data_IF_668325370249
#
_entry.id   IF_668325370249
#
_cell.length_a   1.000
_cell.length_b   1.000
_cell.length_c   1.000
_cell.angle_alpha   90.00
_cell.angle_beta   90.00
_cell.angle_gamma   90.00
#
_symmetry.space_group_name_H-M   'P 1'
#
loop_
_entity.id
_entity.type
_entity.pdbx_description
1 polymer ?
#
# COMPACT_ATOMS: atom_id res chain seq x y z
N UNK A 1 -44.47 7.52 18.83
CA UNK A 1 -43.48 8.09 20.01
C UNK A 1 -41.85 7.03 19.71
N UNK A 2 -41.74 6.26 18.87
CA UNK A 2 -40.47 5.35 18.74
C UNK A 2 -39.85 6.06 17.94
N UNK A 3 -40.64 6.61 16.37
CA UNK A 3 -40.22 7.90 15.63
C UNK A 3 -39.41 8.56 15.33
N UNK A 4 -40.02 9.43 16.79
CA UNK A 4 -39.48 10.95 17.52
C UNK A 4 -38.41 10.35 18.23
N UNK A 5 -38.43 9.48 18.93
CA UNK A 5 -36.86 9.77 20.09
C UNK A 5 -35.77 8.95 18.92
N UNK A 6 -35.98 8.08 17.67
CA UNK A 6 -35.23 7.53 16.61
C UNK A 6 -34.62 8.83 15.96
N UNK A 7 -35.68 10.09 15.61
CA UNK A 7 -35.34 11.22 14.61
C UNK A 7 -34.65 12.23 16.27
N UNK A 8 -34.33 12.14 16.96
CA UNK A 8 -34.07 12.74 18.08
C UNK A 8 -33.00 12.45 18.48
N UNK A 9 -32.51 11.33 18.52
CA UNK A 9 -31.41 10.61 18.06
C UNK A 9 -30.39 10.86 17.33
N UNK A 10 -30.82 10.74 16.71
CA UNK A 10 -30.08 11.33 14.75
C UNK A 10 -29.46 12.81 14.67
N UNK A 11 -30.43 13.46 15.33
CA UNK A 11 -30.17 15.14 15.19
C UNK A 11 -29.15 15.27 16.42
N UNK A 12 -29.01 14.62 17.38
CA UNK A 12 -28.14 14.43 18.00
C UNK A 12 -26.69 14.12 17.80
N UNK A 13 -26.37 12.80 17.10
CA UNK A 13 -25.24 12.30 16.33
C UNK A 13 -24.84 13.31 15.11
N UNK A 14 -25.70 13.56 14.68
CA UNK A 14 -25.41 14.51 13.73
C UNK A 14 -24.33 15.63 13.87
N UNK A 15 -24.49 15.99 15.23
CA UNK A 15 -23.80 16.93 15.84
C UNK A 15 -22.26 16.42 16.22
N UNK A 16 -22.39 14.94 16.24
CA UNK A 16 -20.45 14.42 16.76
C UNK A 16 -19.75 14.49 15.78
N UNK A 17 -20.50 14.18 13.55
CA UNK A 17 -19.91 13.82 12.89
C UNK A 17 -18.33 14.74 12.82
N UNK A 18 -17.47 14.26 12.57
CA UNK A 18 -15.94 14.38 11.95
C UNK A 18 -16.40 13.74 10.25
N UNK A 19 -15.92 14.86 9.52
CA UNK A 19 -16.23 14.67 8.02
C UNK A 19 -14.39 14.35 7.72
N UNK A 20 -14.79 13.42 6.87
CA UNK A 20 -12.59 12.62 7.05
C UNK A 20 -12.69 13.11 5.51
N UNK A 21 -13.28 12.66 4.61
CA UNK A 21 -13.70 12.57 3.18
C UNK A 21 -14.24 13.37 2.41
N UNK A 22 -13.40 14.24 1.45
CA UNK A 22 -14.57 14.72 0.50
C UNK A 22 -14.37 13.96 -0.89
N UNK A 23 -15.54 14.37 -2.28
CA UNK A 23 -15.11 13.96 -3.47
C UNK A 23 -14.08 14.48 -4.18
N UNK A 24 -12.81 15.20 -3.61
CA UNK A 24 -11.51 15.55 -4.02
C UNK A 24 -10.73 14.94 -3.27
N UNK A 25 -10.75 14.18 -2.12
CA UNK A 25 -9.07 13.51 -1.71
C UNK A 25 -9.54 11.91 -2.32
N UNK A 26 -9.18 12.15 -3.18
CA UNK A 26 -8.16 10.92 -3.87
C UNK A 26 -7.28 10.63 -4.40
N UNK A 27 -6.60 9.23 -4.63
CA UNK A 27 -5.77 9.02 -4.63
C UNK A 27 -4.83 9.89 -6.03
N UNK A 28 -4.92 9.69 -7.18
CA UNK A 28 -4.02 10.38 -7.99
C UNK A 28 -4.19 11.76 -8.24
N UNK A 29 -4.63 12.28 -7.63
CA UNK A 29 -4.54 13.82 -7.52
C UNK A 29 -3.77 14.63 -6.76
N UNK A 30 -3.27 16.12 -7.08
CA UNK A 30 -2.47 17.04 -6.52
C UNK A 30 -2.28 17.02 -5.32
N UNK A 31 -1.30 17.85 -4.64
CA UNK A 31 -1.74 17.70 -3.02
C UNK A 31 -1.81 19.37 -3.48
N UNK A 32 -1.57 20.09 -4.65
CA UNK A 32 -1.65 21.48 -4.71
C UNK A 32 -3.31 22.52 -4.88
N UNK A 33 -3.74 21.50 -5.57
CA UNK A 33 -4.99 21.94 -5.84
C UNK A 33 -6.18 21.92 -4.59
N UNK A 34 -6.14 21.53 -3.50
CA UNK A 34 -6.91 21.75 -2.31
C UNK A 34 -7.05 22.92 -1.63
N UNK A 35 -6.38 23.88 -2.20
CA UNK A 35 -6.29 25.07 -1.54
C UNK A 35 -6.13 26.63 -2.13
N UNK A 36 -6.67 26.69 -3.22
CA UNK A 36 -7.22 28.56 -3.21
C UNK A 36 -7.91 29.23 -2.65
N UNK A 37 -9.38 28.39 -2.40
CA UNK A 37 -10.46 29.02 -1.76
C UNK A 37 -10.80 28.27 -0.30
N UNK A 38 -10.48 27.26 0.24
CA UNK A 38 -10.72 27.09 1.42
C UNK A 38 -10.07 27.82 2.38
N UNK A 39 -10.77 28.78 2.57
CA UNK A 39 -10.49 29.69 4.34
C UNK A 39 -10.58 29.09 5.53
N UNK A 40 -9.52 28.13 5.89
CA UNK A 40 -9.26 27.65 7.28
C UNK A 40 -8.41 25.91 7.52
N UNK A 41 -6.96 26.38 8.07
CA UNK A 41 -6.23 26.12 8.54
C UNK A 41 -6.76 24.13 8.83
N UNK A 42 -7.10 23.50 8.03
CA UNK A 42 -7.47 22.11 8.88
C UNK A 42 -6.40 21.11 8.98
N UNK A 43 -5.85 20.79 10.03
CA UNK A 43 -4.76 20.26 10.63
C UNK A 43 -4.38 19.07 9.14
N UNK A 44 -3.22 18.98 8.83
CA UNK A 44 -2.26 17.96 8.69
C UNK A 44 -2.86 16.63 8.87
N UNK A 45 -2.93 16.42 10.22
CA UNK A 45 -3.10 15.17 10.73
C UNK A 45 -4.96 14.35 10.06
N UNK A 46 -5.76 15.36 9.71
CA UNK A 46 -6.95 14.56 9.50
C UNK A 46 -6.79 14.42 8.19
N UNK A 47 -6.30 14.99 7.36
CA UNK A 47 -5.70 14.06 5.53
C UNK A 47 -5.27 12.66 5.67
N UNK A 48 -4.36 12.32 6.71
CA UNK A 48 -4.02 10.72 6.45
C UNK A 48 -4.95 10.02 6.87
N UNK A 49 -6.78 10.49 7.97
CA UNK A 49 -7.15 9.79 8.00
C UNK A 49 -8.46 9.14 6.89
N UNK A 50 -8.02 10.00 5.37
CA UNK A 50 -8.59 9.38 4.11
C UNK A 50 -8.54 8.68 3.71
N UNK A 51 -7.06 7.79 3.91
CA UNK A 51 -6.36 6.89 3.07
C UNK A 51 -6.06 5.60 4.19
N UNK A 52 -5.84 6.21 5.63
CA UNK A 52 -5.39 5.25 6.20
C UNK A 52 -5.77 4.54 7.48
N UNK A 53 -6.84 3.45 7.92
CA UNK A 53 -7.46 2.73 8.80
C UNK A 53 -7.36 3.59 10.35
N UNK A 54 -5.68 3.26 10.47
CA UNK A 54 -5.96 3.96 11.83
C UNK A 54 -6.47 3.20 13.14
N UNK A 55 -6.98 3.83 13.95
CA UNK A 55 -7.77 3.70 15.18
C UNK A 55 -9.61 2.95 14.41
N UNK A 56 -9.78 3.53 13.52
CA UNK A 56 -11.05 3.45 13.06
C UNK A 56 -11.38 1.84 13.14
N UNK A 57 -10.53 1.03 12.92
CA UNK A 57 -10.93 -0.68 13.07
C UNK A 57 -11.91 -0.87 14.29
N UNK A 58 -11.25 -0.45 15.33
CA UNK A 58 -11.85 -0.26 16.61
C UNK A 58 -13.81 -0.17 16.89
N UNK A 59 -14.38 0.10 15.67
CA UNK A 59 -15.00 0.05 15.98
C UNK A 59 -16.08 -1.45 15.63
N UNK A 60 -15.15 -1.94 14.80
CA UNK A 60 -15.53 -3.64 14.35
C UNK A 60 -15.36 -4.47 15.88
N UNK A 61 -14.60 -4.08 16.45
CA UNK A 61 -14.18 -4.79 17.76
C UNK A 61 -15.05 -4.32 18.99
N UNK A 62 -15.37 -3.21 18.61
CA UNK A 62 -16.88 -2.41 19.65
C UNK A 62 -17.89 -3.04 19.35
N UNK A 63 -18.38 -3.89 18.14
CA UNK A 63 -19.58 -4.06 17.30
C UNK A 63 -20.87 -4.20 18.22
N UNK A 64 -20.41 -4.99 19.84
CA UNK A 64 -21.33 -5.45 20.74
C UNK A 64 -21.52 -3.79 21.69
N UNK A 65 -20.75 -2.69 21.83
CA UNK A 65 -20.79 -2.26 22.95
C UNK A 65 -22.09 -1.02 23.08
N UNK A 66 -23.01 -0.40 24.28
CA UNK A 66 -23.93 0.25 23.93
C UNK A 66 -24.01 1.17 23.29
N UNK A 67 -24.98 1.66 22.68
CA UNK A 67 -24.62 2.80 21.85
C UNK A 67 -24.27 4.58 22.45
N UNK A 68 -23.98 5.03 21.47
CA UNK A 68 -23.34 6.26 21.96
C UNK A 68 -24.72 7.04 22.94
N UNK A 69 -24.05 8.04 23.58
CA UNK A 69 -24.68 8.72 24.59
C UNK A 69 -24.31 10.13 24.18
N UNK A 70 -25.25 10.75 23.78
CA UNK A 70 -24.96 11.94 22.62
C UNK A 70 -24.53 13.27 23.74
N UNK A 71 -25.45 13.32 24.77
CA UNK A 71 -24.80 14.44 25.31
C UNK A 71 -23.63 14.59 26.22
N UNK A 72 -23.37 13.38 26.47
CA UNK A 72 -21.93 12.96 27.54
C UNK A 72 -20.94 13.30 26.24
N UNK A 73 -21.16 12.68 25.16
CA UNK A 73 -19.90 13.38 24.19
C UNK A 73 -19.56 14.59 23.50
N UNK A 74 -21.11 15.03 23.08
CA UNK A 74 -21.15 16.48 23.22
C UNK A 74 -20.48 17.48 24.63
N UNK A 75 -20.90 17.40 25.63
CA UNK A 75 -20.29 17.98 27.07
C UNK A 75 -18.97 17.81 26.49
N UNK A 76 -18.54 16.60 26.49
CA UNK A 76 -16.66 16.30 26.37
C UNK A 76 -15.92 16.51 24.83
N UNK A 77 -16.88 17.20 24.53
CA UNK A 77 -16.18 18.09 22.83
C UNK A 77 -15.97 16.60 21.86
N UNK A 78 -16.51 15.52 22.06
CA UNK A 78 -16.06 14.98 21.11
C UNK A 78 -16.36 14.42 19.62
N UNK A 79 -15.78 13.95 18.99
CA UNK A 79 -15.98 13.92 17.47
C UNK A 79 -15.71 12.39 16.93
N UNK A 80 -16.74 12.48 15.69
CA UNK A 80 -16.71 10.62 15.61
C UNK A 80 -16.61 10.78 14.15
N UNK A 81 -15.69 9.31 13.43
CA UNK A 81 -16.06 9.37 12.02
C UNK A 81 -17.38 8.63 11.94
N UNK A 82 -18.32 8.64 10.73
CA UNK A 82 -19.29 8.57 10.85
C UNK A 82 -20.31 6.89 11.03
N UNK A 83 -18.83 6.13 10.51
CA UNK A 83 -18.94 4.76 10.59
C UNK A 83 -19.44 4.45 12.26
N UNK A 84 -18.70 5.10 13.20
CA UNK A 84 -18.88 5.00 14.71
C UNK A 84 -20.59 5.51 14.82
N UNK A 85 -21.19 6.50 14.35
CA UNK A 85 -22.31 7.21 14.33
C UNK A 85 -23.22 6.24 13.69
N UNK A 86 -23.17 5.59 12.78
CA UNK A 86 -23.58 4.58 11.89
C UNK A 86 -23.70 3.46 13.01
N UNK A 87 -22.77 2.76 13.50
CA UNK A 87 -23.00 1.53 14.34
C UNK A 87 -23.38 1.69 15.53
N UNK A 88 -23.63 3.33 15.99
CA UNK A 88 -24.07 3.50 17.37
C UNK A 88 -26.02 3.37 16.59
N UNK A 89 -26.11 4.42 15.92
CA UNK A 89 -27.49 3.72 15.39
C UNK A 89 -28.44 2.56 15.66
N UNK A 90 -27.39 1.78 14.70
CA UNK A 90 -28.17 0.42 14.46
C UNK A 90 -27.92 0.06 15.57
N UNK A 91 -26.86 -0.41 16.37
CA UNK A 91 -27.02 -1.09 17.85
C UNK A 91 -27.98 -0.40 18.41
N UNK A 92 -28.85 0.83 18.81
CA UNK A 92 -29.99 1.14 19.62
C UNK A 92 -31.21 0.66 18.63
N UNK A 93 -31.11 0.31 17.83
CA UNK A 93 -32.48 0.25 16.73
C UNK A 93 -31.99 -1.32 16.99
N UNK A 94 -30.83 -2.67 16.97
CA UNK A 94 -31.03 -3.71 17.39
C UNK A 94 -31.42 -3.98 18.59
N UNK A 95 -31.33 -2.87 19.51
CA UNK A 95 -31.26 -3.48 20.97
C UNK A 95 -32.96 -2.96 21.31
N UNK A 96 -33.50 -2.44 20.64
CA UNK A 96 -34.92 -2.02 20.90
C UNK A 96 -35.76 -2.91 20.03
N UNK A 97 -35.69 -3.08 18.85
CA UNK A 97 -35.86 -3.82 18.10
C UNK A 97 -36.35 -5.21 18.62
N UNK A 98 -35.11 -6.14 19.08
CA UNK A 98 -35.03 -7.14 19.97
C UNK A 98 -35.68 -7.28 21.20
N UNK A 99 -36.16 -6.42 21.91
CA UNK A 99 -36.89 -5.80 23.14
C UNK A 99 -38.42 -6.08 22.43
N UNK A 100 -38.51 -5.37 21.34
CA UNK A 100 -40.19 -5.16 21.15
C UNK A 100 -40.62 -6.02 20.38
N UNK A 101 -39.65 -6.65 19.52
CA UNK A 101 -39.79 -8.42 18.86
C UNK A 101 -40.34 -9.56 19.80
N UNK A 102 -39.61 -9.47 20.92
CA UNK A 102 -39.82 -10.46 21.84
C UNK A 102 -41.07 -10.21 22.89
N UNK A 103 -41.31 -8.86 22.81
CA UNK A 103 -42.39 -9.10 23.73
C UNK A 103 -43.80 -8.71 22.69
N UNK A 104 -43.39 -8.40 21.46
CA UNK A 104 -44.96 -8.50 20.37
C UNK A 104 -45.23 -10.20 20.03
N UNK A 105 -43.79 -11.13 20.41
CA UNK A 105 -44.58 -12.48 20.49
C UNK A 105 -45.00 -13.12 21.60
N UNK A 106 -44.47 -12.79 22.21
CA UNK A 106 -44.97 -13.42 23.92
C UNK A 106 -46.28 -13.01 24.35
N UNK A 107 -46.89 -11.04 24.11
CA UNK A 107 -48.03 -10.43 24.83
C UNK A 107 -48.75 -10.87 23.45
N UNK A 108 -48.72 -10.70 22.31
CA UNK A 108 -49.48 -10.83 21.42
C UNK A 108 -49.75 -12.15 20.25
N UNK A 109 -48.94 -12.62 20.09
CA UNK A 109 -48.87 -13.66 19.94
C UNK A 109 -48.67 -13.26 17.82
N UNK A 110 -48.82 -12.13 17.70
CA UNK A 110 -48.76 -11.57 16.26
C UNK A 110 -47.52 -11.01 15.57
N UNK A 111 -46.52 -11.38 14.98
CA UNK A 111 -45.42 -10.76 14.35
C UNK A 111 -45.78 -9.45 13.66
N UNK A 112 -46.88 -9.63 12.93
CA UNK A 112 -47.20 -8.42 12.34
C UNK A 112 -47.23 -7.32 13.34
N UNK A 113 -47.43 -7.32 14.11
CA UNK A 113 -47.57 -6.39 15.36
C UNK A 113 -46.59 -5.41 15.36
N UNK A 114 -45.51 -6.16 14.77
CA UNK A 114 -43.99 -5.41 15.43
C UNK A 114 -43.40 -4.80 14.44
N UNK A 115 -43.89 -4.71 13.33
CA UNK A 115 -43.73 -4.26 11.57
C UNK A 115 -44.34 -2.89 11.67
N UNK A 116 -45.75 -2.98 12.08
CA UNK A 116 -46.55 -1.75 12.37
C UNK A 116 -46.13 -0.98 13.14
N UNK A 117 -45.37 -1.32 14.29
CA UNK A 117 -44.83 -0.30 15.54
C UNK A 117 -43.44 0.32 14.77
N UNK A 118 -42.78 -0.92 14.16
CA UNK A 118 -41.12 -0.18 13.54
C UNK A 118 -41.54 0.43 11.97
N UNK A 119 -42.83 -0.07 11.21
CA UNK A 119 -42.30 1.06 10.02
C UNK A 119 -42.22 2.61 10.15
N UNK A 120 -42.58 3.10 11.46
CA UNK A 120 -42.11 4.45 11.54
C UNK A 120 -40.56 5.00 11.88
N UNK A 121 -40.23 3.96 12.59
CA UNK A 121 -38.69 3.67 12.77
C UNK A 121 -37.83 3.95 11.74
N UNK A 122 -38.15 2.62 10.83
CA UNK A 122 -37.30 2.13 9.63
C UNK A 122 -37.81 3.31 8.56
N UNK A 123 -38.73 4.37 8.63
CA UNK A 123 -39.08 5.48 7.82
C UNK A 123 -37.46 6.57 7.97
N UNK A 124 -37.93 6.61 9.72
CA UNK A 124 -36.87 7.78 10.04
C UNK A 124 -35.48 7.45 9.14
N UNK A 125 -35.08 6.24 9.60
CA UNK A 125 -33.70 5.54 9.51
C UNK A 125 -33.49 5.74 7.96
N UNK A 126 -34.30 5.12 7.34
CA UNK A 126 -34.20 5.01 5.79
C UNK A 126 -33.76 6.63 4.82
N UNK A 127 -34.84 7.43 5.67
CA UNK A 127 -35.05 8.97 5.10
C UNK A 127 -33.28 9.62 5.77
N UNK A 128 -32.78 9.23 6.86
CA UNK A 128 -31.96 9.83 6.82
C UNK A 128 -30.17 9.36 6.23
N UNK A 129 -30.10 7.82 6.04
CA UNK A 129 -29.71 7.20 5.48
C UNK A 129 -29.39 7.50 3.98
N UNK A 130 -30.66 7.86 3.29
CA UNK A 130 -30.96 8.28 1.83
C UNK A 130 -30.25 9.32 1.82
N UNK A 131 -30.34 10.63 3.07
CA UNK A 131 -29.93 11.46 2.66
C UNK A 131 -27.78 12.02 2.96
N UNK A 132 -27.41 10.68 3.64
CA UNK A 132 -26.31 10.70 3.77
C UNK A 132 -25.49 10.33 2.85
N UNK A 133 -25.42 8.96 2.56
CA UNK A 133 -25.07 8.00 1.20
C UNK A 133 -24.80 8.55 0.10
N UNK A 134 -25.73 9.76 -0.37
CA UNK A 134 -25.08 9.84 -1.83
C UNK A 134 -24.32 11.07 -1.55
N UNK A 135 -23.71 11.37 -0.40
CA UNK A 135 -22.47 12.50 -0.38
C UNK A 135 -21.39 11.96 0.59
N UNK A 136 -21.85 10.29 0.96
CA UNK A 136 -20.62 9.60 1.63
C UNK A 136 -19.05 9.34 0.20
N UNK A 137 -17.87 10.34 0.65
CA UNK A 137 -16.77 9.89 -0.43
C UNK A 137 -15.26 9.14 0.21
N UNK A 138 -15.81 8.52 1.82
CA UNK A 138 -14.81 8.00 2.86
C UNK A 138 -14.97 6.29 2.25
N UNK A 139 -14.27 5.63 1.23
CA UNK A 139 -14.75 4.72 0.50
C UNK A 139 -14.08 3.54 1.80
N UNK A 140 -13.21 4.05 2.87
CA UNK A 140 -12.88 3.02 4.21
C UNK A 140 -14.30 3.21 5.13
N UNK A 141 -14.59 4.30 5.43
CA UNK A 141 -16.18 4.43 6.09
C UNK A 141 -17.28 3.52 5.55
N UNK A 142 -17.36 3.28 4.72
CA UNK A 142 -17.96 2.44 3.72
C UNK A 142 -18.20 1.38 3.89
N UNK A 143 -16.65 0.79 3.58
CA UNK A 143 -16.55 -0.66 3.67
C UNK A 143 -16.48 -0.88 4.97
N UNK A 144 -16.11 0.55 6.21
CA UNK A 144 -16.11 -0.69 7.46
C UNK A 144 -17.97 -0.41 7.90
N UNK A 145 -19.07 0.68 7.53
CA UNK A 145 -19.98 0.52 7.61
C UNK A 145 -20.72 -1.38 6.52
N UNK A 146 -20.39 -1.62 6.00
CA UNK A 146 -20.56 -3.23 5.09
C UNK A 146 -20.35 -4.04 6.04
N UNK A 147 -19.19 -3.75 6.58
CA UNK A 147 -19.18 -5.01 7.99
C UNK A 147 -19.57 -5.13 9.01
N UNK A 148 -19.91 -3.74 9.30
CA UNK A 148 -20.82 -3.33 10.52
C UNK A 148 -21.95 -3.80 10.50
N UNK A 149 -22.97 -3.88 9.36
CA UNK A 149 -23.90 -4.75 8.52
C UNK A 149 -23.54 -6.21 8.82
N UNK A 150 -22.73 -6.67 8.40
CA UNK A 150 -22.65 -7.55 8.18
C UNK A 150 -22.70 -8.28 9.84
N UNK A 151 -21.83 -7.90 10.49
CA UNK A 151 -21.56 -8.29 12.00
C UNK A 151 -23.46 -8.49 12.37
N UNK A 152 -23.80 -7.02 12.53
CA UNK A 152 -25.30 -6.87 12.97
C UNK A 152 -26.01 -8.39 12.65
N UNK A 153 -25.84 -8.63 11.07
CA UNK A 153 -26.57 -9.69 11.03
C UNK A 153 -26.49 -11.00 11.41
N UNK A 154 -24.95 -11.21 11.98
CA UNK A 154 -24.57 -12.71 12.40
C UNK A 154 -25.01 -12.61 14.20
N UNK A 155 -25.03 -11.41 14.79
CA UNK A 155 -25.54 -11.04 15.98
C UNK A 155 -27.20 -11.26 16.07
N UNK A 156 -28.14 -10.78 15.00
CA UNK A 156 -29.71 -11.07 15.09
C UNK A 156 -29.73 -12.48 14.55
N UNK A 157 -28.89 -13.18 14.00
CA UNK A 157 -28.86 -14.52 13.38
C UNK A 157 -28.30 -15.66 14.88
N UNK A 158 -27.64 -15.04 15.62
CA UNK A 158 -27.10 -15.61 16.72
C UNK A 158 -28.34 -15.82 18.17
N UNK A 159 -29.25 -14.61 17.77
CA UNK A 159 -30.16 -13.96 18.45
C UNK A 159 -31.14 -14.72 18.34
N UNK A 160 -31.54 -15.11 17.50
CA UNK A 160 -32.15 -15.97 16.65
C UNK A 160 -34.04 -15.07 16.31
N UNK A 161 -33.51 -13.93 15.87
CA UNK A 161 -34.30 -12.55 15.87
C UNK A 161 -34.34 -12.28 14.03
N UNK A 162 -35.38 -12.61 13.64
CA UNK A 162 -35.22 -12.29 12.69
C UNK A 162 -36.15 -10.67 12.04
N UNK A 163 -36.61 -9.89 12.54
CA UNK A 163 -37.03 -9.28 12.89
C UNK A 163 -36.78 -8.02 11.93
N UNK A 164 -35.30 -7.41 11.86
CA UNK A 164 -34.24 -7.03 11.10
C UNK A 164 -33.56 -7.46 9.81
N UNK A 165 -33.99 -8.75 9.16
CA UNK A 165 -33.41 -9.09 8.70
C UNK A 165 -33.08 -8.29 6.93
N UNK A 166 -34.41 -8.04 6.76
CA UNK A 166 -34.71 -7.39 5.08
C UNK A 166 -34.13 -5.84 5.16
N UNK A 167 -34.37 -5.73 6.58
CA UNK A 167 -33.89 -4.25 6.77
C UNK A 167 -32.39 -3.74 6.73
N UNK A 168 -31.64 -4.81 7.46
CA UNK A 168 -30.05 -5.21 7.40
C UNK A 168 -29.77 -5.31 6.10
N UNK A 169 -30.27 -6.34 4.97
CA UNK A 169 -30.18 -6.78 3.48
C UNK A 169 -30.55 -5.23 2.85
N UNK A 170 -31.62 -4.69 2.81
CA UNK A 170 -31.35 -3.60 2.20
C UNK A 170 -30.40 -2.59 2.01
N UNK A 171 -29.76 -2.24 3.54
CA UNK A 171 -28.92 -1.00 3.82
C UNK A 171 -27.36 -1.59 3.51
N UNK A 172 -27.09 -2.98 3.66
CA UNK A 172 -25.74 -3.65 2.87
C UNK A 172 -26.13 -3.76 1.33
N UNK A 173 -27.44 -3.74 0.49
CA UNK A 173 -27.27 -3.73 -0.66
C UNK A 173 -27.13 -2.09 -1.28
N UNK A 174 -27.47 -1.14 -0.16
CA UNK A 174 -27.82 0.35 -0.35
C UNK A 174 -25.88 0.63 -0.45
N UNK A 175 -25.00 0.28 0.40
CA UNK A 175 -23.93 0.65 0.71
C UNK A 175 -22.90 0.18 -0.24
N UNK A 176 -23.32 -1.22 -0.97
CA UNK A 176 -22.12 -1.66 -1.77
C UNK A 176 -22.07 -0.78 -3.43
N UNK A 177 -23.39 -0.39 -3.45
CA UNK A 177 -23.04 0.72 -5.32
C UNK A 177 -22.50 1.53 -4.80
N UNK A 178 -22.49 2.42 -3.19
CA UNK A 178 -22.13 3.44 -3.50
C UNK A 178 -20.64 3.66 -3.16
N UNK A 179 -19.60 2.42 -1.69
CA UNK A 179 -18.66 1.74 -2.45
C UNK A 179 -18.08 1.79 -3.52
N UNK A 180 -18.93 1.37 -4.14
CA UNK A 180 -18.09 1.01 -5.77
C UNK A 180 -17.94 2.30 -6.68
N UNK A 181 -19.32 2.69 -6.68
CA UNK A 181 -18.69 4.40 -7.02
C UNK A 181 -17.05 5.24 -6.77
N UNK A 182 -17.04 5.49 -5.16
CA UNK A 182 -16.81 5.95 -4.69
C UNK A 182 -14.95 5.48 -4.86
N UNK A 183 -14.52 4.17 -5.01
CA UNK A 183 -13.20 3.64 -5.69
C UNK A 183 -13.23 3.82 -6.92
N UNK A 184 -14.22 3.60 -7.84
CA UNK A 184 -13.89 4.15 -8.93
C UNK A 184 -13.49 5.58 -9.82
N UNK A 185 -13.68 6.31 -8.59
CA UNK A 185 -13.54 7.70 -9.07
C UNK A 185 -12.24 7.75 -8.20
N UNK A 186 -11.40 7.05 -7.51
CA UNK A 186 -10.02 6.44 -6.71
C UNK A 186 -9.82 5.93 -7.67
N UNK A 187 -9.93 5.03 -8.50
CA UNK A 187 -9.29 4.11 -9.92
C UNK A 187 -9.20 5.35 -11.34
N UNK A 188 -10.38 6.09 -11.22
CA UNK A 188 -10.59 6.76 -12.37
C UNK A 188 -9.41 8.47 -12.15
N UNK A 189 -8.83 8.78 -10.74
CA UNK A 189 -7.89 9.74 -10.82
C UNK A 189 -6.43 9.14 -11.09
N UNK A 190 -6.36 7.89 -10.43
CA UNK A 190 -5.41 7.57 -11.08
C UNK A 190 -5.05 7.06 -12.82
N UNK A 191 -5.87 6.34 -13.36
CA UNK A 191 -5.88 6.50 -14.71
C UNK A 191 -6.06 7.84 -15.64
N UNK A 192 -6.51 9.03 -15.03
CA UNK A 192 -6.64 10.06 -15.76
C UNK A 192 -5.29 11.39 -15.30
N UNK A 193 -4.54 10.53 -14.14
CA UNK A 193 -3.55 11.64 -13.08
C UNK A 193 -3.01 12.25 -14.77
N UNK A 194 -2.67 13.57 -14.41
CA UNK A 194 -1.84 14.31 -15.27
C UNK A 194 -0.40 14.00 -14.87
N UNK A 195 0.52 13.08 -15.15
CA UNK A 195 1.76 13.16 -14.95
C UNK A 195 2.78 14.59 -15.14
N UNK A 196 2.66 15.10 -15.44
CA UNK A 196 3.66 16.74 -15.60
C UNK A 196 2.71 17.28 -14.40
N UNK A 197 1.80 17.52 -13.76
CA UNK A 197 1.83 17.91 -12.52
C UNK A 197 1.93 17.36 -11.33
N UNK A 198 1.93 16.04 -11.57
CA UNK A 198 2.42 15.06 -10.11
C UNK A 198 4.05 14.93 -10.04
N UNK A 199 4.50 15.59 -11.25
CA UNK A 199 5.57 14.81 -11.23
C UNK A 199 6.53 15.78 -10.36
N UNK A 200 8.02 15.56 -9.37
CA UNK A 200 8.16 15.97 -9.07
C UNK A 200 9.86 15.27 -9.46
N UNK A 201 11.11 16.82 -9.43
CA UNK A 201 12.00 15.73 -9.63
C UNK A 201 13.01 14.92 -8.29
N UNK A 202 12.05 14.58 -7.85
CA UNK A 202 12.51 13.52 -6.31
C UNK A 202 12.43 12.25 -6.70
N UNK A 203 13.66 11.51 -6.33
CA UNK A 203 13.73 10.07 -6.50
C UNK A 203 13.27 9.22 -4.89
N UNK A 204 12.42 10.25 -4.01
CA UNK A 204 12.14 9.67 -2.33
C UNK A 204 10.51 9.24 -2.94
N UNK A 205 10.35 8.61 -2.14
CA UNK A 205 8.48 7.52 -1.99
C UNK A 205 7.59 8.61 -2.61
N UNK A 206 6.89 8.74 -3.53
CA UNK A 206 6.08 9.68 -4.14
C UNK A 206 4.62 9.43 -3.01
N UNK A 207 4.47 10.61 -2.98
CA UNK A 207 2.88 10.53 -2.10
C UNK A 207 1.64 9.76 -2.58
N UNK A 208 1.56 10.08 -3.56
CA UNK A 208 0.17 9.16 -4.28
C UNK A 208 0.88 7.52 -4.47
N UNK A 209 2.04 7.05 -4.19
CA UNK A 209 2.36 5.52 -3.71
C UNK A 209 2.02 5.54 -1.97
N UNK A 210 2.49 6.64 -1.25
CA UNK A 210 1.79 6.63 0.02
C UNK A 210 0.58 6.35 -0.09
N UNK A 211 -0.24 7.35 -0.47
CA UNK A 211 -1.73 7.15 -0.81
C UNK A 211 -2.56 6.16 -0.99
N UNK A 212 -1.85 5.33 -1.84
CA UNK A 212 -2.14 3.69 -2.20
C UNK A 212 -2.02 3.11 -1.14
N UNK A 213 -0.26 3.02 -1.08
CA UNK A 213 -0.37 2.03 -0.01
C UNK A 213 -1.33 1.97 1.45
N UNK A 214 -1.56 3.12 1.70
CA UNK A 214 -2.43 3.21 2.95
C UNK A 214 -3.53 2.65 2.59
N UNK A 215 -4.34 3.34 1.75
CA UNK A 215 -5.68 3.17 1.47
C UNK A 215 -5.72 1.52 1.12
N UNK A 216 -4.87 0.78 0.64
CA UNK A 216 -4.49 -0.57 0.04
C UNK A 216 -5.11 -1.40 1.06
N UNK A 217 -3.57 -0.79 2.03
CA UNK A 217 -3.85 -1.79 3.76
C UNK A 217 -4.92 -1.70 4.43
N UNK A 218 -5.95 -0.51 4.69
CA UNK A 218 -6.69 -0.61 5.02
C UNK A 218 -7.89 -1.66 4.17
N UNK A 219 -8.58 -1.34 2.82
CA UNK A 219 -9.01 -2.26 2.48
C UNK A 219 -8.87 -3.57 2.90
N UNK A 220 -7.54 -4.32 3.19
CA UNK A 220 -6.54 -5.75 3.12
C UNK A 220 -7.62 -5.86 4.55
N UNK A 221 -7.01 -4.56 5.46
CA UNK A 221 -7.41 -4.91 6.96
C UNK A 221 -8.57 -5.18 7.41
N UNK A 222 -9.39 -4.45 6.86
CA UNK A 222 -10.72 -4.45 6.91
C UNK A 222 -11.16 -5.93 6.37
N UNK A 223 -10.77 -6.63 5.11
CA UNK A 223 -11.45 -7.43 4.43
C UNK A 223 -11.06 -9.10 4.98
N UNK A 224 -9.76 -8.78 5.71
CA UNK A 224 -9.16 -10.44 6.13
C UNK A 224 -9.93 -11.69 6.26
N UNK A 225 -11.37 -11.19 7.54
CA UNK A 225 -12.16 -12.28 7.60
C UNK A 225 -13.23 -12.82 6.56
N UNK A 226 -13.09 -11.60 5.56
CA UNK A 226 -14.59 -11.63 4.11
C UNK A 226 -14.01 -12.50 3.12
N UNK A 227 -13.98 -13.51 2.77
CA UNK A 227 -13.35 -13.52 1.56
C UNK A 227 -14.48 -13.93 0.19
N UNK A 228 -15.05 -12.87 0.29
CA UNK A 228 -16.40 -12.98 -1.20
C UNK A 228 -16.01 -12.59 -2.53
N UNK A 229 -14.77 -12.29 -2.67
CA UNK A 229 -13.82 -12.67 -3.96
C UNK A 229 -14.20 -10.73 -5.12
N UNK A 230 -14.74 -9.97 -3.94
CA UNK A 230 -15.66 -8.92 -4.86
C UNK A 230 -14.68 -7.96 -4.79
N UNK A 231 -13.89 -7.88 -3.57
CA UNK A 231 -12.88 -6.10 -3.36
C UNK A 231 -11.54 -7.01 -3.95
N UNK A 232 -11.03 -8.12 -4.45
CA UNK A 232 -9.98 -8.32 -5.16
C UNK A 232 -10.13 -8.05 -5.93
N UNK A 233 -11.12 -8.32 -7.22
CA UNK A 233 -10.79 -7.67 -8.48
C UNK A 233 -10.78 -6.12 -8.46
N UNK A 234 -11.25 -5.59 -7.63
CA UNK A 234 -11.02 -4.01 -7.66
C UNK A 234 -9.95 -3.63 -7.13
N UNK A 235 -9.15 -4.13 -6.05
CA UNK A 235 -8.06 -3.89 -5.56
C UNK A 235 -7.03 -4.25 -6.35
N UNK A 236 -7.37 -5.06 -7.76
CA UNK A 236 -6.23 -5.29 -8.39
C UNK A 236 -6.16 -4.69 -9.74
N UNK A 237 -7.30 -3.96 -10.00
CA UNK A 237 -7.24 -2.96 -11.10
C UNK A 237 -6.98 -1.57 -10.45
N UNK A 238 -7.00 -1.38 -9.60
CA UNK A 238 -6.44 -0.09 -8.46
C UNK A 238 -4.61 -0.17 -8.39
N UNK A 239 -4.35 -1.65 -8.78
CA UNK A 239 -2.72 -1.71 -8.49
C UNK A 239 -2.37 -1.86 -9.57
N UNK A 240 -3.17 -2.12 -10.90
CA UNK A 240 -2.80 -2.08 -11.97
C UNK A 240 -2.67 -0.40 -12.91
N UNK A 241 -3.78 0.29 -12.42
CA UNK A 241 -3.32 1.82 -12.20
C UNK A 241 -2.24 2.26 -11.98
N UNK A 242 -2.19 2.19 -10.64
CA UNK A 242 -1.19 2.76 -9.99
C UNK A 242 -0.02 2.04 -10.94
N UNK A 243 0.45 1.19 -11.26
CA UNK A 243 2.00 0.84 -11.71
C UNK A 243 2.22 1.19 -12.96
N UNK A 244 0.47 1.24 -13.97
CA UNK A 244 1.23 2.36 -14.92
C UNK A 244 1.42 3.77 -15.11
N UNK A 245 1.08 4.33 -13.67
CA UNK A 245 0.91 5.82 -13.38
C UNK A 245 2.79 5.74 -12.95
N UNK A 246 2.88 4.66 -12.03
CA UNK A 246 4.50 4.80 -11.32
C UNK A 246 5.82 4.66 -12.28
N UNK A 247 5.37 4.35 -13.57
CA UNK A 247 6.10 4.12 -14.73
C UNK A 247 6.19 4.71 -15.66
N UNK A 248 5.13 5.97 -15.78
CA UNK A 248 4.83 7.35 -16.66
C UNK A 248 5.69 7.82 -15.61
N UNK A 249 5.53 8.02 -14.32
CA UNK A 249 6.55 9.30 -13.67
C UNK A 249 7.88 8.92 -13.78
N UNK A 250 8.35 7.17 -13.19
CA UNK A 250 9.62 6.74 -13.27
C UNK A 250 10.55 7.16 -15.21
N UNK A 251 9.85 7.37 -15.79
CA UNK A 251 9.80 7.30 -17.05
C UNK A 251 10.74 9.55 -17.39
N UNK A 252 9.99 10.21 -16.30
CA UNK A 252 10.15 11.18 -16.50
C UNK A 252 11.43 11.80 -15.78
N UNK A 253 12.34 10.87 -15.46
CA UNK A 253 13.79 11.51 -15.27
C UNK A 253 14.58 10.72 -16.41
N UNK A 254 15.77 11.78 -16.36
CA UNK A 254 17.03 11.87 -17.92
C UNK A 254 17.36 10.59 -17.69
N UNK A 255 18.14 10.27 -16.73
CA UNK A 255 18.88 8.79 -16.41
C UNK A 255 18.55 7.89 -15.97
N UNK A 256 18.93 6.82 -17.13
CA UNK A 256 17.44 5.66 -16.69
C UNK A 256 18.22 4.79 -15.15
N UNK A 257 19.27 5.27 -14.60
CA UNK A 257 19.85 5.18 -13.05
C UNK A 257 18.12 5.84 -11.96
N UNK A 258 17.79 7.24 -11.85
CA UNK A 258 17.65 7.42 -11.37
C UNK A 258 16.17 7.18 -11.65
N UNK A 259 15.56 6.54 -12.74
CA UNK A 259 14.58 5.85 -13.02
C UNK A 259 13.90 4.63 -12.36
N UNK A 260 15.03 3.74 -11.93
CA UNK A 260 15.09 2.83 -11.40
C UNK A 260 15.15 2.83 -9.76
N UNK A 261 15.68 4.26 -9.71
CA UNK A 261 15.83 4.04 -7.83
C UNK A 261 14.73 4.56 -7.69
N UNK A 262 14.10 5.91 -8.26
CA UNK A 262 12.46 5.53 -7.87
C UNK A 262 11.06 4.75 -7.77
N UNK A 263 11.90 3.67 -8.67
CA UNK A 263 10.98 2.61 -8.97
C UNK A 263 10.85 1.71 -7.17
N UNK A 264 12.88 1.72 -7.10
CA UNK A 264 12.83 0.91 -5.79
C UNK A 264 12.50 1.50 -4.49
N UNK A 265 12.65 2.84 -4.07
CA UNK A 265 11.75 3.73 -3.07
C UNK A 265 10.53 3.48 -2.92
N UNK A 266 9.87 3.58 -4.21
CA UNK A 266 8.02 3.40 -4.10
C UNK A 266 7.76 2.10 -3.96
N UNK A 267 8.23 0.98 -4.46
CA UNK A 267 8.37 -0.41 -4.22
C UNK A 267 8.47 -0.85 -2.60
N UNK A 268 9.92 -0.16 -1.95
CA UNK A 268 9.91 -0.68 -0.40
C UNK A 268 9.18 -0.20 0.67
N UNK A 269 8.42 1.02 0.15
CA UNK A 269 7.67 2.05 1.06
C UNK A 269 6.31 0.99 0.78
N UNK A 270 6.01 0.91 0.12
CA UNK A 270 4.98 0.04 -0.51
C UNK A 270 4.91 -1.41 0.31
N UNK A 271 5.96 -2.23 0.60
CA UNK A 271 5.74 -3.27 0.98
C UNK A 271 5.91 -2.97 2.72
N UNK A 272 6.82 -2.07 3.16
CA UNK A 272 6.58 -1.24 4.23
C UNK A 272 5.10 -1.05 4.59
N UNK A 273 4.51 -0.46 3.81
CA UNK A 273 2.75 -0.09 4.68
C UNK A 273 2.03 -1.34 4.43
N UNK A 274 2.08 -2.23 3.59
CA UNK A 274 1.40 -3.47 3.59
C UNK A 274 1.76 -4.09 4.71
N UNK A 275 2.99 -4.48 4.83
CA UNK A 275 3.45 -5.62 6.11
C UNK A 275 2.91 -4.49 7.36
N UNK A 276 2.85 -2.97 7.59
CA UNK A 276 2.10 -2.80 8.80
C UNK A 276 0.51 -3.29 8.69
N UNK A 277 -0.09 -3.76 7.77
CA UNK A 277 -1.63 -4.03 7.79
C UNK A 277 -1.28 -5.27 8.43
N UNK A 278 -0.81 -6.10 8.11
CA UNK A 278 -0.86 -8.00 8.61
C UNK A 278 0.35 -9.06 8.07
N UNK A 279 0.29 -9.68 7.99
CA UNK A 279 1.22 -11.06 7.74
C UNK A 279 0.99 -11.41 6.62
N UNK A 280 0.44 -11.40 5.13
CA UNK A 280 -0.36 -11.33 4.44
C UNK A 280 -1.05 -10.16 3.92
N UNK A 281 0.05 -8.98 3.30
CA UNK A 281 -0.25 -8.12 2.21
C UNK A 281 -0.63 -8.79 0.68
N UNK A 282 -0.95 -10.03 0.79
CA UNK A 282 -1.36 -11.42 -0.07
C UNK A 282 -0.41 -10.89 -2.04
N UNK A 283 -1.27 -11.53 -2.40
CA UNK A 283 -0.21 -10.79 -4.33
C UNK A 283 -0.02 -9.68 -4.54
N UNK A 284 -0.96 -8.97 -3.74
CA UNK A 284 -0.55 -7.55 -3.87
C UNK A 284 1.19 -7.29 -3.39
N UNK A 285 1.33 -7.47 -2.10
CA UNK A 285 2.60 -7.65 -1.21
C UNK A 285 3.70 -8.21 -2.56
N UNK A 286 3.49 -9.64 -3.06
CA UNK A 286 4.31 -10.38 -3.61
C UNK A 286 4.61 -9.30 -5.04
N UNK A 287 3.60 -8.76 -5.38
CA UNK A 287 4.14 -8.19 -6.83
C UNK A 287 5.01 -6.93 -6.59
N UNK A 288 4.51 -6.27 -5.24
CA UNK A 288 5.72 -5.05 -5.61
C UNK A 288 7.04 -5.85 -4.91
N UNK A 289 7.10 -6.88 -4.04
CA UNK A 289 8.35 -7.59 -3.76
C UNK A 289 9.18 -8.26 -5.08
N UNK A 290 8.24 -8.99 -6.10
CA UNK A 290 8.93 -9.19 -7.23
C UNK A 290 9.60 -8.16 -8.26
N UNK A 291 8.72 -6.86 -8.08
CA UNK A 291 9.22 -5.42 -8.46
C UNK A 291 10.39 -5.31 -8.14
N UNK A 292 10.63 -5.09 -6.76
CA UNK A 292 11.56 -4.69 -5.98
C UNK A 292 12.82 -5.33 -6.48
N UNK A 293 12.84 -6.63 -6.40
CA UNK A 293 13.68 -7.62 -6.67
C UNK A 293 14.09 -7.46 -8.13
N UNK A 294 13.30 -7.48 -8.91
CA UNK A 294 13.83 -6.96 -10.73
C UNK A 294 14.65 -5.73 -10.33
N UNK A 295 14.44 -4.75 -9.89
CA UNK A 295 14.61 -3.61 -10.08
C UNK A 295 15.81 -3.38 -9.21
N UNK A 296 15.79 -4.21 -8.37
CA UNK A 296 17.52 -4.31 -7.42
C UNK A 296 18.41 -4.80 -8.65
N UNK A 297 18.00 -5.80 -9.20
CA UNK A 297 19.07 -6.31 -10.36
C UNK A 297 19.57 -5.22 -11.34
N UNK A 298 18.40 -4.65 -12.05
CA UNK A 298 18.77 -3.83 -13.23
C UNK A 298 19.57 -2.81 -12.11
N UNK A 299 19.68 -2.16 -11.08
CA UNK A 299 20.39 -1.28 -10.54
C UNK A 299 21.61 -1.49 -10.25
N UNK A 300 22.19 -2.94 -9.30
CA UNK A 300 23.30 -3.59 -9.47
C UNK A 300 24.00 -3.19 -10.68
N UNK A 301 23.47 -4.39 -11.71
CA UNK A 301 24.19 -4.09 -13.01
C UNK A 301 24.53 -2.62 -13.33
N UNK A 302 23.72 -1.37 -13.44
CA UNK A 302 24.06 -0.37 -14.12
C UNK A 302 24.82 0.72 -13.52
N UNK A 303 24.86 0.22 -11.85
CA UNK A 303 25.76 1.12 -10.84
C UNK A 303 27.00 -0.24 -10.73
N UNK A 304 27.21 -1.38 -11.44
CA UNK A 304 28.72 -2.10 -11.30
C UNK A 304 29.46 -1.66 -12.87
N UNK A 305 28.66 -1.37 -13.99
CA UNK A 305 28.69 -1.16 -14.93
C UNK A 305 29.37 0.43 -15.23
N UNK A 306 28.82 1.67 -14.27
CA UNK A 306 29.81 2.45 -13.98
C UNK A 306 30.77 3.01 -13.71
N UNK A 307 31.19 1.76 -12.95
CA UNK A 307 32.48 1.74 -12.63
C UNK A 307 33.26 0.82 -13.50
N UNK A 308 32.97 -0.98 -13.62
CA UNK A 308 33.67 -1.70 -13.56
C UNK A 308 33.33 -2.37 -15.27
N UNK A 309 32.71 -1.23 -16.03
CA UNK A 309 32.70 -1.40 -17.52
C UNK A 309 33.02 -2.72 -18.30
N UNK A 310 34.77 -2.40 -18.66
CA UNK A 310 35.32 -3.22 -19.47
C UNK A 310 35.45 -4.66 -18.72
N UNK A 311 35.69 -4.67 -17.46
CA UNK A 311 35.34 -6.39 -16.65
C UNK A 311 34.18 -7.21 -17.05
N UNK A 312 33.27 -5.78 -16.78
CA UNK A 312 32.41 -6.77 -17.15
C UNK A 312 31.51 -7.28 -18.43
N UNK A 313 31.58 -6.16 -19.38
CA UNK A 313 32.11 -6.55 -20.81
C UNK A 313 32.63 -7.81 -21.13
N UNK A 314 33.87 -7.78 -20.75
CA UNK A 314 34.77 -9.00 -21.25
C UNK A 314 34.21 -10.32 -20.29
N UNK A 315 33.49 -10.26 -19.82
CA UNK A 315 33.02 -11.82 -18.72
C UNK A 315 31.73 -11.93 -19.00
N UNK A 316 31.17 -11.06 -19.28
CA UNK A 316 29.90 -10.99 -20.50
C UNK A 316 29.84 -12.14 -21.54
N UNK A 317 30.88 -11.53 -22.49
CA UNK A 317 30.73 -11.94 -24.03
C UNK A 317 31.39 -13.39 -23.58
N UNK A 318 32.69 -13.53 -22.92
CA UNK A 318 32.86 -15.41 -22.37
C UNK A 318 31.72 -16.09 -22.16
N UNK A 319 31.09 -15.74 -21.44
CA UNK A 319 29.74 -16.37 -20.78
C UNK A 319 28.49 -17.06 -21.83
N UNK A 320 28.66 -16.13 -22.76
CA UNK A 320 27.63 -16.24 -24.45
C UNK A 320 28.59 -17.15 -25.07
N UNK A 321 29.81 -17.29 -24.93
CA UNK A 321 30.76 -18.66 -25.72
C UNK A 321 30.23 -20.07 -25.30
N UNK A 322 29.65 -20.89 -26.32
CA UNK A 322 29.14 -21.83 -26.01
C UNK A 322 30.48 -23.03 -25.49
N UNK A 323 29.94 -23.25 -24.35
CA UNK A 323 31.19 -24.38 -23.73
C UNK A 323 31.98 -25.71 -24.66
N UNK A 324 31.15 -25.87 -25.91
CA UNK A 324 31.48 -27.44 -26.51
C UNK A 324 31.54 -26.62 -28.08
N UNK A 325 31.45 -25.39 -28.11
CA UNK A 325 31.82 -24.96 -29.46
C UNK A 325 33.43 -24.87 -29.71
N UNK A 326 33.40 -25.43 -31.18
CA UNK A 326 34.54 -25.49 -31.52
C UNK A 326 35.32 -24.27 -32.48
N UNK A 327 34.92 -22.92 -31.46
CA UNK A 327 35.07 -21.84 -31.91
C UNK A 327 35.67 -20.72 -30.78
N UNK A 328 35.71 -21.36 -29.59
CA UNK A 328 36.24 -20.32 -28.70
C UNK A 328 37.59 -19.44 -28.89
N UNK A 329 37.24 -18.08 -29.19
CA UNK A 329 38.07 -17.59 -29.35
C UNK A 329 39.27 -16.99 -28.46
N UNK A 330 40.69 -17.63 -29.04
CA UNK A 330 41.48 -17.57 -28.39
C UNK A 330 42.13 -16.37 -27.38
N UNK A 331 41.94 -16.23 -26.16
CA UNK A 331 42.28 -15.11 -25.01
C UNK A 331 43.86 -14.83 -25.24
N UNK A 332 43.65 -13.59 -25.87
CA UNK A 332 45.51 -12.93 -25.36
C UNK A 332 45.74 -12.00 -23.87
N UNK A 333 46.72 -12.17 -24.02
CA UNK A 333 47.12 -11.54 -22.48
C UNK A 333 47.16 -10.28 -22.08
N UNK A 334 47.38 -9.88 -23.57
CA UNK A 334 47.14 -8.33 -24.06
C UNK A 334 45.66 -7.51 -23.88
N UNK A 335 44.43 -8.04 -23.98
CA UNK A 335 43.43 -8.41 -23.87
C UNK A 335 43.02 -7.99 -22.52
N UNK A 336 43.55 -9.24 -21.69
CA UNK A 336 42.74 -9.40 -20.05
C UNK A 336 43.76 -8.50 -19.43
N UNK A 337 44.99 -8.20 -19.86
CA UNK A 337 46.08 -7.00 -18.86
C UNK A 337 45.60 -5.78 -18.40
N UNK A 338 44.93 -5.20 -19.30
CA UNK A 338 44.52 -3.78 -18.82
C UNK A 338 43.25 -3.56 -17.90
N UNK A 339 42.66 -5.07 -18.28
CA UNK A 339 41.35 -5.03 -17.47
C UNK A 339 41.81 -5.35 -15.71
N UNK A 340 42.55 -6.41 -15.30
CA UNK A 340 43.29 -6.65 -14.06
C UNK A 340 44.03 -5.35 -13.76
N UNK A 341 44.79 -4.87 -14.42
CA UNK A 341 45.81 -3.45 -13.70
C UNK A 341 44.05 -2.62 -13.74
N UNK A 342 43.71 -2.17 -14.50
CA UNK A 342 42.49 -0.95 -13.85
C UNK A 342 41.71 -1.51 -12.55
N UNK A 343 41.55 -2.67 -12.43
CA UNK A 343 41.04 -3.18 -11.55
C UNK A 343 41.16 -3.14 -10.16
N UNK A 344 42.79 -3.63 -10.54
CA UNK A 344 43.51 -3.73 -8.94
C UNK A 344 43.95 -2.55 -8.80
N UNK A 345 44.67 -1.37 -9.39
CA UNK A 345 44.88 -0.14 -8.93
C UNK A 345 43.92 1.07 -8.54
N UNK A 346 42.05 0.40 -8.44
CA UNK A 346 40.86 1.66 -7.99
C UNK A 346 39.54 0.79 -7.39
N UNK A 347 39.83 -0.21 -7.48
CA UNK A 347 38.30 -1.16 -6.80
C UNK A 347 38.18 -1.30 -5.23
N UNK A 348 39.32 -0.41 -4.69
CA UNK A 348 39.02 0.31 -3.31
C UNK A 348 38.24 1.25 -3.31
N UNK A 349 38.39 2.13 -3.99
CA UNK A 349 37.93 3.64 -3.94
C UNK A 349 36.67 3.11 -5.11
N UNK A 350 36.31 2.44 -5.81
CA UNK A 350 35.16 2.09 -6.56
C UNK A 350 33.76 1.81 -5.62
N UNK A 351 34.63 0.59 -4.44
CA UNK A 351 33.30 0.18 -3.53
C UNK A 351 33.13 1.43 -2.56
N UNK A 352 33.82 2.66 -2.38
CA UNK A 352 33.57 3.53 -1.25
C UNK A 352 32.46 4.34 -2.07
N UNK A 353 32.67 4.26 -3.14
CA UNK A 353 32.09 5.56 -4.16
C UNK A 353 30.25 5.49 -4.18
N UNK A 354 30.53 3.43 -4.77
CA UNK A 354 29.27 2.60 -4.90
C UNK A 354 28.27 3.14 -3.53
N UNK A 355 29.04 2.65 -2.80
CA UNK A 355 29.05 3.18 -0.80
C UNK A 355 28.06 4.38 -0.68
N UNK A 356 28.50 5.27 -1.02
CA UNK A 356 28.38 6.70 -1.11
C UNK A 356 26.85 6.48 -1.69
N UNK A 357 26.92 6.28 -3.02
CA UNK A 357 25.62 6.44 -4.15
C UNK A 357 24.43 5.82 -3.60
N UNK A 358 24.88 4.62 -3.20
CA UNK A 358 23.13 3.89 -2.15
C UNK A 358 23.11 4.43 -1.30
N UNK A 359 23.81 4.71 -0.34
CA UNK A 359 23.28 5.51 0.83
C UNK A 359 22.49 6.68 0.53
N UNK A 360 23.01 7.67 -0.48
CA UNK A 360 22.46 8.95 -1.19
C UNK A 360 21.03 8.72 -1.86
N UNK A 361 20.76 7.11 -2.55
CA UNK A 361 19.67 7.14 -3.33
C UNK A 361 18.73 6.23 -2.78
N UNK A 362 18.68 5.75 -1.23
CA UNK A 362 17.83 5.17 -1.07
C UNK A 362 17.30 6.01 0.72
N UNK A 363 15.88 5.90 0.48
CA UNK A 363 15.31 6.67 1.48
C UNK A 363 15.56 5.53 2.75
N UNK A 364 14.75 4.07 2.35
CA UNK A 364 15.29 3.47 3.81
C UNK A 364 16.70 2.67 3.59
N UNK A 365 17.12 2.98 4.95
CA UNK A 365 18.77 2.35 4.64
C UNK A 365 18.65 1.22 5.12
N UNK A 366 17.61 -0.62 5.39
CA UNK A 366 18.25 -1.24 5.39
C UNK A 366 17.28 -2.13 3.85
N UNK A 367 16.77 -1.06 3.20
CA UNK A 367 16.61 -1.66 1.55
C UNK A 367 18.13 -1.21 1.10
N UNK A 368 18.84 -0.04 0.95
CA UNK A 368 19.85 0.29 0.43
C UNK A 368 20.90 -0.41 1.03
N UNK A 369 21.15 -1.05 2.21
CA UNK A 369 21.80 -1.78 2.48
C UNK A 369 22.06 -3.55 2.12
N UNK A 370 20.76 -3.96 1.40
CA UNK A 370 20.42 -5.27 1.00
C UNK A 370 21.04 -4.82 -0.63
N UNK A 371 20.94 -3.73 -1.09
CA UNK A 371 21.49 -3.39 -2.60
C UNK A 371 22.62 -3.07 -2.39
N UNK A 372 23.12 -2.78 -1.67
CA UNK A 372 24.75 -2.77 -1.30
C UNK A 372 25.30 -4.05 -1.71
N UNK A 373 24.76 -4.98 -0.49
CA UNK A 373 25.25 -6.31 -0.23
C UNK A 373 24.90 -6.95 -1.99
N UNK A 374 24.07 -6.85 -2.22
CA UNK A 374 23.85 -7.44 -3.84
C UNK A 374 25.13 -6.95 -4.80
N UNK A 375 25.18 -6.04 -4.72
CA UNK A 375 26.35 -5.46 -5.60
C UNK A 375 27.72 -5.91 -5.58
N UNK A 376 28.14 -5.66 -3.93
CA UNK A 376 29.03 -6.39 -3.97
C UNK A 376 29.25 -7.95 -4.12
N UNK A 377 28.34 -8.80 -3.71
CA UNK A 377 28.06 -10.29 -4.34
C UNK A 377 28.04 -10.44 -5.47
N UNK A 378 27.25 -9.40 -6.77
CA UNK A 378 27.80 -9.71 -7.97
C UNK A 378 29.22 -8.70 -8.52
N UNK A 379 29.94 -7.74 -8.22
CA UNK A 379 30.74 -8.23 -7.98
C UNK A 379 31.83 -8.95 -8.05
N UNK A 380 31.70 -9.45 -6.54
CA UNK A 380 32.57 -10.82 -6.92
C UNK A 380 32.36 -11.64 -7.29
N UNK A 381 31.70 -12.13 -7.97
CA UNK A 381 31.37 -13.42 -8.89
C UNK A 381 31.56 -13.15 -10.73
N UNK A 382 31.12 -11.29 -10.88
CA UNK A 382 31.98 -11.13 -12.23
C UNK A 382 33.32 -11.54 -11.96
N UNK A 383 33.91 -10.84 -10.70
CA UNK A 383 35.75 -10.88 -10.73
C UNK A 383 36.17 -12.40 -10.48
N UNK A 384 35.46 -13.25 -9.94
CA UNK A 384 35.80 -14.67 -9.85
C UNK A 384 36.06 -15.52 -11.29
N UNK A 385 35.07 -14.97 -12.52
CA UNK A 385 35.49 -15.32 -13.96
C UNK A 385 35.99 -14.57 -14.31
N UNK A 386 36.42 -13.75 -14.01
CA UNK A 386 37.51 -12.99 -14.54
C UNK A 386 38.57 -13.82 -14.38
N UNK A 387 38.97 -13.86 -13.19
CA UNK A 387 40.05 -15.03 -12.68
C UNK A 387 40.17 -16.31 -12.57
N UNK A 388 39.07 -16.80 -13.02
CA UNK A 388 39.02 -18.16 -14.05
C UNK A 388 39.45 -17.98 -15.35
N UNK A 389 38.22 -17.05 -15.59
CA UNK A 389 39.05 -16.93 -17.19
C UNK A 389 40.74 -16.89 -17.38
N UNK A 390 41.39 -16.43 -16.78
CA UNK A 390 42.75 -15.84 -17.10
C UNK A 390 43.52 -16.61 -16.87
N UNK A 391 43.04 -18.06 -15.60
CA UNK A 391 43.95 -19.93 -15.58
C UNK A 391 43.60 -19.98 -16.90
N UNK A 392 42.93 -20.18 -17.81
CA UNK A 392 42.68 -20.97 -19.23
C UNK A 392 43.76 -19.73 -20.00
N UNK A 393 44.38 -19.21 -20.02
CA UNK A 393 45.02 -18.21 -20.85
C UNK A 393 46.68 -19.06 -20.89
N UNK A 394 47.24 -18.92 -21.59
CA UNK A 394 48.45 -19.42 -22.12
C UNK A 394 49.20 -18.08 -21.89
N UNK A 395 50.47 -17.99 -20.72
CA UNK A 395 50.77 -16.91 -20.49
C UNK A 395 50.40 -16.34 -19.34
N UNK A 396 49.01 -16.41 -18.75
CA UNK A 396 48.18 -16.32 -18.27
C UNK A 396 48.79 -15.78 -16.47
N UNK A 397 49.52 -16.74 -16.02
CA UNK A 397 50.59 -16.56 -14.86
C UNK A 397 51.50 -15.12 -14.74
N UNK A 398 51.42 -14.78 -16.14
CA UNK A 398 52.38 -13.14 -15.88
C UNK A 398 51.33 -12.16 -15.46
N UNK A 399 50.21 -12.34 -15.41
CA UNK A 399 48.90 -11.48 -14.94
C UNK A 399 48.79 -11.62 -13.56
N UNK A 400 49.47 -13.28 -12.74
CA UNK A 400 49.01 -13.20 -11.48
C UNK A 400 49.05 -12.27 -10.15
N UNK A 401 50.59 -11.38 -10.91
CA UNK A 401 51.43 -10.58 -9.87
C UNK A 401 50.47 -9.37 -9.84
N UNK A 402 49.56 -9.07 -10.76
CA UNK A 402 48.72 -7.93 -10.62
C UNK A 402 47.16 -8.07 -9.79
N UNK A 403 46.57 -9.18 -9.88
CA UNK A 403 45.52 -9.75 -9.73
C UNK A 403 45.44 -9.74 -7.87
N UNK A 404 44.08 -9.21 -7.26
CA UNK A 404 43.58 -8.79 -6.17
C UNK A 404 42.95 -10.60 -5.90
N UNK A 405 43.79 -10.47 -4.46
CA UNK A 405 42.83 -11.84 -3.63
C UNK A 405 41.59 -11.91 -3.82
N UNK A 406 41.16 -12.70 -3.85
CA UNK A 406 39.77 -12.91 -3.42
C UNK A 406 39.51 -12.60 -2.06
N UNK A 407 40.19 -12.99 -1.46
CA UNK A 407 39.82 -12.86 0.32
C UNK A 407 39.76 -11.65 0.64
N UNK A 408 40.85 -10.42 -0.23
CA UNK A 408 41.48 -9.10 0.00
C UNK A 408 39.66 -8.13 -0.11
N UNK A 409 39.47 -8.80 -1.32
CA UNK A 409 38.12 -7.84 -1.98
C UNK A 409 36.64 -8.79 -0.75
N UNK A 410 37.13 -9.77 -0.38
CA UNK A 410 35.73 -10.34 0.69
C UNK A 410 36.06 -9.48 2.17
N UNK A 411 37.45 -9.05 2.29
CA UNK A 411 37.39 -8.46 3.70
C UNK A 411 36.91 -7.30 3.31
N UNK A 412 37.28 -6.26 2.58
CA UNK A 412 36.70 -5.02 2.00
C UNK A 412 35.08 -4.58 1.91
N UNK A 413 34.59 -6.14 1.43
CA UNK A 413 33.24 -6.33 1.28
C UNK A 413 32.78 -5.99 2.59
N UNK A 414 33.13 -7.28 3.35
CA UNK A 414 33.08 -7.23 5.27
C UNK A 414 33.43 -5.76 5.68
N UNK A 415 33.98 -5.16 5.10
CA UNK A 415 33.98 -3.39 6.07
C UNK A 415 32.97 -3.02 5.89
N UNK A 416 32.21 -2.96 4.55
CA UNK A 416 31.10 -2.11 4.07
C UNK A 416 29.47 -2.80 4.63
N UNK A 417 29.87 -4.32 5.18
CA UNK A 417 28.75 -4.87 5.48
C UNK A 417 28.47 -4.77 7.11
N UNK A 418 29.51 -4.18 8.20
CA UNK A 418 29.77 -4.14 9.41
C UNK A 418 29.97 -2.90 9.88
N UNK A 419 29.97 -1.49 8.83
CA UNK A 419 30.16 -0.37 9.36
C UNK A 419 29.40 0.20 9.43
N UNK A 420 28.00 -0.31 9.30
CA UNK A 420 26.35 0.26 9.37
C UNK A 420 25.41 0.06 9.82
#
# INVERSE_FOLDING_TARGET
VLSAHFRAYIQALEKLQLDIATSNDLIGVETRSTSLFSRGREPLKNRSAVFALGERLNVLKEIDQPALIPHIAEASSLKYPYEVLFRSLHKLLMDTATSEYLFCDEFFGEESIFYEIFAGPFAVIDEHFNSILPNCYDAIGLMLMIRIVHQHQLIMSRRRIPCLDSYLDKVNISLWPRFKMVFDMHLSSLRNANVKLLWEDDSHPHYVMRRYAEFTASLIHINVEYGDGQLELNMERLRMAVDELLMKLAKMFSKPKLQIVFLINNCDMTIAVLKEAGPEGGKIQQHFEEMLKSNTGLFVEELLMEHFSDLIKFVKTRASEDPNGSNERPISVSEVEPIVKDFGSRWKGAIELMHKDVITSFSNFLCGMEILRAALTQLLLYYTRLSDCIKRINGGAALNKDLVSISSIMYEIRKYSRTF
#
